data_IF_231004900177
#
_entry.id   IF_231004900177
#
_cell.length_a   1.000
_cell.length_b   1.000
_cell.length_c   1.000
_cell.angle_alpha   90.00
_cell.angle_beta   90.00
_cell.angle_gamma   90.00
#
_symmetry.space_group_name_H-M   'P 1'
#
loop_
_entity.id
_entity.type
_entity.pdbx_description
1 polymer ?
#
# COMPACT_ATOMS: atom_id res chain seq x y z
N UNK A 1 5.01 -5.83 -1.12
CA UNK A 1 4.71 -7.14 -0.91
C UNK A 1 6.10 -7.75 -2.01
N UNK A 2 6.30 -8.99 -1.38
CA UNK A 2 7.07 -10.61 -1.87
C UNK A 2 6.56 -11.79 -1.61
N UNK A 3 7.64 -12.18 -2.85
CA UNK A 3 7.22 -13.36 -3.21
C UNK A 3 8.03 -14.45 -3.38
N UNK A 4 8.28 -15.32 -2.40
CA UNK A 4 9.46 -16.03 -2.86
C UNK A 4 9.18 -17.68 -3.10
N UNK A 5 10.50 -18.75 -3.85
CA UNK A 5 9.68 -19.42 -4.06
C UNK A 5 10.90 -20.79 -3.67
N UNK A 6 11.11 -22.27 -3.70
CA UNK A 6 11.98 -23.38 -3.67
C UNK A 6 12.90 -23.33 -3.96
N UNK A 7 13.04 -22.11 -4.88
CA UNK A 7 14.84 -22.22 -5.38
C UNK A 7 15.66 -20.86 -4.81
N UNK A 8 14.83 -20.22 -3.98
CA UNK A 8 15.39 -19.44 -3.45
C UNK A 8 14.85 -18.05 -4.43
N UNK A 9 14.19 -18.10 -5.34
CA UNK A 9 13.92 -17.17 -6.25
C UNK A 9 13.39 -15.89 -5.42
N UNK A 10 13.44 -14.82 -4.98
CA UNK A 10 12.49 -13.76 -4.34
C UNK A 10 12.60 -12.85 -5.32
N UNK A 11 11.40 -11.95 -5.48
CA UNK A 11 11.16 -10.74 -6.17
C UNK A 11 10.58 -10.02 -4.72
N UNK A 12 10.75 -8.67 -4.86
CA UNK A 12 9.48 -7.54 -4.56
C UNK A 12 8.33 -7.44 -5.66
N UNK A 13 7.04 -7.65 -5.53
CA UNK A 13 6.24 -7.34 -6.58
C UNK A 13 5.66 -5.61 -6.58
N UNK A 14 5.60 -5.40 -5.20
CA UNK A 14 5.03 -3.96 -5.26
C UNK A 14 6.23 -3.36 -4.01
N UNK A 15 5.80 -1.79 -4.34
CA UNK A 15 6.40 -1.11 -3.31
C UNK A 15 5.01 -0.66 -2.61
N UNK A 16 4.85 0.20 -1.43
CA UNK A 16 3.43 0.64 -1.12
C UNK A 16 4.15 2.22 0.20
N UNK A 17 3.67 3.33 -0.47
CA UNK A 17 4.02 4.28 0.99
C UNK A 17 3.00 4.67 1.09
N UNK A 18 2.42 4.78 2.66
CA UNK A 18 1.49 5.36 3.08
C UNK A 18 1.59 7.09 3.46
N UNK A 19 0.83 7.55 2.93
CA UNK A 19 0.47 8.88 3.04
C UNK A 19 -0.02 9.78 4.73
N UNK A 20 -0.29 9.07 4.98
CA UNK A 20 -0.73 9.14 6.86
C UNK A 20 0.62 8.27 7.81
N UNK A 21 1.29 8.75 8.07
CA UNK A 21 2.02 8.59 9.47
C UNK A 21 2.06 7.56 10.43
N UNK A 22 3.02 6.86 10.61
CA UNK A 22 3.38 5.72 11.21
C UNK A 22 2.13 6.40 12.92
N UNK A 23 1.56 5.40 12.96
CA UNK A 23 0.41 5.64 14.39
C UNK A 23 -0.93 5.32 13.70
N UNK A 24 -1.08 5.60 12.18
CA UNK A 24 -2.71 5.33 11.92
C UNK A 24 -2.36 4.05 10.88
N UNK A 25 -3.23 3.20 11.28
CA UNK A 25 -3.21 1.61 10.68
C UNK A 25 -3.46 1.62 9.14
N UNK A 26 -2.61 0.53 8.55
CA UNK A 26 -2.15 0.71 6.97
C UNK A 26 -3.60 0.57 6.11
N UNK A 27 -4.03 0.13 7.12
CA UNK A 27 -5.94 -0.15 6.50
C UNK A 27 -6.42 0.85 6.50
N UNK A 28 -6.44 1.69 7.42
CA UNK A 28 -6.97 3.20 7.33
C UNK A 28 -6.19 4.31 6.88
N UNK A 29 -4.64 3.89 6.38
CA UNK A 29 -3.99 5.07 5.56
C UNK A 29 -4.87 4.93 4.06
N UNK A 30 -4.47 6.49 3.55
CA UNK A 30 -4.09 6.64 2.33
C UNK A 30 -3.04 6.19 1.73
N UNK A 31 -2.91 5.45 0.97
CA UNK A 31 -1.49 4.84 0.28
C UNK A 31 -1.84 4.70 -1.31
N UNK A 32 -0.06 4.82 -1.38
CA UNK A 32 0.57 4.76 -3.19
C UNK A 32 1.27 3.86 -3.74
N UNK A 33 1.17 3.43 -4.70
CA UNK A 33 2.18 2.63 -5.60
C UNK A 33 2.91 3.29 -6.78
N UNK A 34 4.04 3.40 -7.11
CA UNK A 34 5.29 2.85 -6.22
C UNK A 34 5.39 4.28 -4.56
N UNK A 35 6.06 3.53 -3.93
CA UNK A 35 6.86 4.46 -3.32
C UNK A 35 7.50 5.46 -4.00
N UNK A 36 7.24 6.93 -3.38
CA UNK A 36 7.80 7.97 -4.39
C UNK A 36 8.86 8.56 -3.24
N UNK A 37 8.86 8.53 -2.18
CA UNK A 37 9.94 9.30 -1.24
C UNK A 37 11.27 8.77 -1.13
N UNK A 38 11.51 7.76 -1.35
CA UNK A 38 12.72 6.99 -1.06
C UNK A 38 13.57 7.09 -2.19
N UNK A 39 14.83 7.28 -1.40
CA UNK A 39 15.94 7.32 -2.74
C UNK A 39 15.81 5.68 -2.89
N UNK A 40 16.21 5.88 -4.43
CA UNK A 40 17.16 3.91 -4.47
C UNK A 40 17.89 3.95 -3.51
N UNK A 41 18.90 4.18 -2.67
CA UNK A 41 19.67 3.57 -1.59
C UNK A 41 18.75 2.89 -0.40
N UNK A 42 17.95 3.67 -0.15
CA UNK A 42 16.95 3.38 0.54
C UNK A 42 15.94 2.36 0.76
N UNK A 43 15.50 2.39 -0.60
CA UNK A 43 14.64 1.10 -1.32
C UNK A 43 15.25 -0.03 -1.50
N UNK A 44 16.45 -0.12 -1.55
CA UNK A 44 17.44 -1.43 -2.22
C UNK A 44 17.38 -1.75 -0.38
N UNK A 45 17.92 -1.00 0.77
CA UNK A 45 17.94 -1.50 1.97
C UNK A 45 16.74 -2.07 2.32
N UNK A 46 15.87 -1.47 2.06
CA UNK A 46 13.85 -1.61 2.30
C UNK A 46 14.08 -3.47 1.99
N UNK A 47 14.22 -3.33 0.14
CA UNK A 47 14.69 -4.68 -0.57
C UNK A 47 14.51 -5.71 0.21
N UNK A 48 16.31 -5.52 0.37
CA UNK A 48 17.41 -6.32 0.75
C UNK A 48 16.48 -7.00 2.35
N UNK A 49 16.12 -5.96 3.26
CA UNK A 49 15.35 -6.29 4.18
C UNK A 49 14.22 -7.29 4.11
N UNK A 50 13.93 -6.88 3.37
CA UNK A 50 12.11 -7.66 2.51
C UNK A 50 12.21 -9.32 2.16
N UNK A 51 13.12 -9.28 1.70
CA UNK A 51 13.93 -10.65 1.74
C UNK A 51 14.76 -11.13 2.59
N UNK A 52 15.39 -10.52 3.36
CA UNK A 52 16.12 -11.57 4.46
C UNK A 52 14.83 -11.82 5.63
N UNK A 53 14.10 -11.12 5.75
CA UNK A 53 12.64 -11.26 7.04
C UNK A 53 12.39 -12.67 6.03
N UNK A 54 11.50 -12.78 5.15
CA UNK A 54 10.49 -13.52 3.89
C UNK A 54 11.95 -14.87 4.50
N UNK A 55 12.99 -14.73 4.48
CA UNK A 55 13.95 -15.85 4.43
C UNK A 55 14.37 -16.59 6.20
N UNK A 56 14.25 -15.54 6.91
CA UNK A 56 14.42 -15.71 8.33
C UNK A 56 13.06 -16.53 9.04
N UNK A 57 11.79 -15.82 8.34
CA UNK A 57 10.74 -16.64 9.00
C UNK A 57 10.56 -18.09 7.88
N UNK A 58 11.09 -17.94 6.88
CA UNK A 58 10.84 -19.83 6.53
C UNK A 58 9.74 -19.97 5.54
N UNK A 59 9.07 -18.28 4.91
CA UNK A 59 8.54 -18.38 3.88
C UNK A 59 8.58 -18.91 2.15
N UNK A 60 8.83 -20.52 2.40
CA UNK A 60 9.99 -21.05 0.97
C UNK A 60 9.34 -20.73 -0.24
N UNK A 61 7.60 -20.94 -0.31
CA UNK A 61 6.89 -20.84 -1.12
C UNK A 61 5.69 -20.57 -1.45
N UNK A 62 5.58 -18.90 -1.49
CA UNK A 62 4.46 -18.01 -1.25
C UNK A 62 4.41 -16.40 -1.57
N UNK A 63 3.62 -15.82 -1.14
CA UNK A 63 3.57 -14.50 -1.17
C UNK A 63 3.54 -13.73 0.56
N UNK A 64 3.93 -12.88 0.91
CA UNK A 64 3.80 -12.15 2.30
C UNK A 64 4.18 -10.72 1.68
N UNK A 65 3.43 -9.72 2.83
CA UNK A 65 3.74 -8.52 3.26
C UNK A 65 4.56 -8.12 4.54
N UNK A 66 5.81 -7.44 4.09
CA UNK A 66 6.38 -7.04 5.55
C UNK A 66 6.16 -5.55 5.44
N UNK A 67 6.24 -5.01 6.51
CA UNK A 67 5.84 -3.64 6.74
C UNK A 67 6.94 -2.97 7.71
N UNK A 68 7.35 -1.56 7.36
CA UNK A 68 8.29 -0.88 8.10
C UNK A 68 7.86 0.52 8.11
N UNK A 69 8.83 1.40 9.65
CA UNK A 69 8.93 2.66 10.04
C UNK A 69 9.92 3.26 9.44
N UNK A 70 10.01 4.44 8.33
CA UNK A 70 11.33 4.81 8.65
C UNK A 70 11.68 6.18 8.82
N UNK A 71 12.39 6.39 9.45
CA UNK A 71 12.65 8.02 10.43
C UNK A 71 13.02 9.29 8.86
N UNK A 72 12.26 9.75 8.68
CA UNK A 72 12.37 10.87 7.06
C UNK A 72 13.48 11.90 7.67
N UNK A 73 14.00 12.35 9.12
CA UNK A 73 15.73 12.51 9.15
C UNK A 73 16.76 11.95 8.81
N UNK A 74 16.93 10.89 9.27
CA UNK A 74 17.75 10.38 8.86
C UNK A 74 18.23 8.81 7.89
N UNK A 75 16.80 8.84 7.79
CA UNK A 75 16.37 7.35 6.79
C UNK A 75 16.34 6.25 7.89
N UNK A 76 16.76 5.72 9.26
CA UNK A 76 16.41 4.95 10.06
C UNK A 76 15.09 3.61 9.43
N UNK A 77 15.81 2.61 9.34
CA UNK A 77 14.63 1.91 8.74
C UNK A 77 14.68 0.52 9.85
N UNK A 78 12.91 0.58 10.21
CA UNK A 78 12.66 -0.38 11.60
C UNK A 78 11.55 -1.57 11.16
N UNK A 79 11.61 -2.59 11.22
CA UNK A 79 11.04 -3.70 11.03
C UNK A 79 9.80 -3.43 11.74
N UNK A 80 8.36 -3.34 11.09
CA UNK A 80 7.16 -3.90 12.03
C UNK A 80 6.56 -4.60 12.66
N UNK A 81 6.12 -5.57 11.28
CA UNK A 81 5.74 -6.93 10.73
C UNK A 81 6.09 -7.46 10.18
N UNK A 82 5.52 -8.74 9.53
CA UNK A 82 5.60 -9.35 8.17
C UNK A 82 3.92 -10.37 8.81
N UNK A 83 3.40 -10.19 7.15
CA UNK A 83 2.75 -11.01 7.41
C UNK A 83 2.59 -12.51 6.22
N UNK A 84 3.05 -13.67 6.96
CA UNK A 84 3.44 -14.96 6.22
C UNK A 84 2.16 -15.12 5.24
N UNK A 85 1.12 -14.58 4.81
CA UNK A 85 -0.02 -15.05 3.31
C UNK A 85 -0.26 -13.78 2.75
N UNK A 86 -1.04 -14.02 1.71
CA UNK A 86 -1.12 -12.52 1.24
C UNK A 86 -2.75 -12.24 2.13
N UNK A 87 -2.72 -10.63 1.64
CA UNK A 87 -2.82 -9.38 2.66
C UNK A 87 -3.92 -9.48 1.64
N UNK A 88 -4.73 -7.87 2.04
CA UNK A 88 -5.46 -6.69 1.49
C UNK A 88 -4.22 -6.07 0.68
N UNK A 89 -3.28 -5.99 1.11
CA UNK A 89 -2.47 -5.42 0.35
C UNK A 89 -1.76 -5.70 -0.62
N UNK A 90 -1.73 -7.06 -0.52
CA UNK A 90 -1.66 -8.03 -2.05
C UNK A 90 -2.64 -8.17 -3.07
N UNK A 91 -3.90 -7.76 -2.59
CA UNK A 91 -4.61 -7.38 -3.54
C UNK A 91 -4.47 -6.41 -4.59
N UNK A 92 -4.24 -4.98 -3.53
CA UNK A 92 -4.47 -3.85 -3.66
C UNK A 92 -2.70 -4.11 -4.80
N UNK A 93 -1.86 -4.57 -4.55
CA UNK A 93 -0.36 -4.39 -5.56
C UNK A 93 -0.81 -5.38 -6.36
N UNK A 94 -1.73 -6.42 -6.51
CA UNK A 94 -1.93 -7.39 -7.74
C UNK A 94 -2.70 -6.44 -8.90
N UNK A 95 -3.83 -5.35 -8.45
CA UNK A 95 -4.48 -4.44 -9.07
C UNK A 95 -3.42 -3.61 -9.42
N UNK A 96 -2.49 -2.69 -8.74
CA UNK A 96 -1.66 -2.05 -9.15
C UNK A 96 -0.76 -2.46 -10.12
N UNK A 97 -0.21 -3.34 -9.93
CA UNK A 97 0.79 -4.49 -10.75
C UNK A 97 0.78 -4.95 -12.26
N UNK A 98 -0.99 -5.82 -12.04
CA UNK A 98 -1.26 -6.53 -13.21
C UNK A 98 -0.41 -7.85 -12.88
N UNK A 99 0.63 -7.91 -11.36
CA UNK A 99 0.65 -9.54 -11.46
C UNK A 99 0.08 -10.07 -9.82
N UNK A 100 -0.52 -11.20 -10.47
CA UNK A 100 -1.48 -11.92 -9.86
C UNK A 100 -0.84 -12.78 -9.00
N UNK A 101 -0.44 -12.20 -7.90
CA UNK A 101 0.15 -12.56 -6.62
C UNK A 101 -0.62 -14.44 -5.92
N UNK A 102 -1.88 -13.73 -5.95
CA UNK A 102 -2.76 -14.90 -4.87
C UNK A 102 -2.33 -16.07 -6.30
N UNK A 103 -2.41 -16.11 -7.52
CA UNK A 103 -2.34 -16.92 -8.54
C UNK A 103 -0.97 -17.64 -8.66
N UNK A 104 -0.09 -16.95 -8.37
CA UNK A 104 1.62 -17.32 -8.77
C UNK A 104 1.93 -18.23 -7.57
N UNK A 105 1.72 -17.34 -6.46
CA UNK A 105 1.67 -17.82 -4.93
C UNK A 105 1.02 -19.42 -4.82
N UNK A 106 -0.72 -19.76 -5.33
CA UNK A 106 -0.67 -21.00 -4.90
C UNK A 106 -0.22 -22.07 -6.17
N UNK A 107 0.64 -21.57 -7.21
CA UNK A 107 1.25 -22.90 -8.34
C UNK A 107 2.64 -22.63 -7.82
N UNK A 108 3.25 -21.68 -6.65
CA UNK A 108 4.76 -22.09 -5.55
C UNK A 108 4.11 -23.33 -4.48
N UNK A 109 2.69 -23.42 -4.31
CA UNK A 109 2.45 -23.73 -3.04
C UNK A 109 2.50 -25.17 -3.33
N UNK A 110 2.43 -25.59 -4.67
CA UNK A 110 2.09 -26.87 -5.44
C UNK A 110 3.56 -27.34 -6.02
N UNK A 111 4.61 -26.31 -5.68
CA UNK A 111 5.75 -27.50 -5.93
C UNK A 111 6.36 -26.13 -7.50
N UNK A 112 5.71 -25.51 -8.02
CA UNK A 112 6.46 -24.34 -9.17
C UNK A 112 7.28 -23.11 -8.49
N UNK A 113 8.55 -23.35 -9.65
CA UNK A 113 9.06 -22.03 -9.73
C UNK A 113 8.85 -20.15 -10.28
N UNK A 114 8.83 -19.42 -10.15
CA UNK A 114 8.87 -18.48 -10.48
C UNK A 114 9.24 -18.16 -11.86
N UNK A 115 10.65 -18.72 -11.96
CA UNK A 115 10.83 -19.16 -13.84
C UNK A 115 9.91 -19.96 -14.41
N UNK A 116 9.26 -20.99 -14.12
CA UNK A 116 7.99 -22.10 -14.91
C UNK A 116 7.22 -21.27 -14.61
N UNK A 117 6.80 -19.93 -14.74
CA UNK A 117 5.21 -19.41 -14.24
C UNK A 117 5.55 -18.47 -15.81
N UNK A 118 4.56 -18.33 -16.27
CA UNK A 118 4.80 -17.37 -17.39
C UNK A 118 3.74 -16.30 -17.06
N UNK A 119 4.27 -14.90 -17.10
CA UNK A 119 3.58 -13.91 -16.95
C UNK A 119 2.27 -13.59 -17.75
N UNK A 120 1.32 -13.36 -16.94
CA UNK A 120 -0.18 -13.35 -17.71
C UNK A 120 -0.28 -11.58 -18.32
N UNK A 121 0.24 -10.52 -18.13
CA UNK A 121 0.01 -9.41 -18.96
C UNK A 121 0.72 -9.36 -20.05
N UNK A 122 2.05 -10.50 -20.07
CA UNK A 122 2.44 -10.16 -21.54
C UNK A 122 2.33 -11.27 -22.36
N UNK A 123 1.51 -11.81 -22.04
CA UNK A 123 0.90 -13.19 -23.21
C UNK A 123 1.79 -14.27 -22.60
N UNK A 124 2.39 -14.11 -21.87
CA UNK A 124 3.61 -15.36 -21.26
C UNK A 124 4.83 -15.21 -21.98
N UNK A 125 4.60 -14.13 -22.63
CA UNK A 125 6.61 -13.40 -23.52
C UNK A 125 7.59 -13.91 -22.24
N UNK A 126 7.11 -13.30 -20.87
CA UNK A 126 8.41 -13.14 -19.84
C UNK A 126 7.88 -14.61 -18.59
N UNK A 127 8.82 -14.73 -18.21
CA UNK A 127 8.57 -15.08 -16.77
C UNK A 127 7.71 -14.59 -15.67
N UNK A 128 7.38 -14.95 -14.33
CA UNK A 128 7.06 -14.48 -13.09
C UNK A 128 7.91 -14.16 -12.22
N UNK A 129 9.21 -14.38 -12.34
CA UNK A 129 10.39 -14.39 -11.68
C UNK A 129 10.68 -12.60 -12.48
N UNK A 130 9.97 -11.76 -12.15
CA UNK A 130 10.92 -10.16 -12.03
C UNK A 130 9.96 -9.27 -11.35
N UNK A 131 10.59 -8.22 -11.29
CA UNK A 131 9.85 -7.22 -10.15
C UNK A 131 8.90 -5.95 -11.30
N UNK A 132 7.69 -5.78 -11.72
CA UNK A 132 6.89 -4.80 -12.40
C UNK A 132 7.41 -3.59 -11.95
N UNK A 133 7.53 -3.01 -13.02
CA UNK A 133 7.88 -1.40 -12.93
C UNK A 133 6.47 -0.64 -13.63
N UNK A 134 6.00 -0.23 -12.94
CA UNK A 134 4.91 0.40 -13.61
C UNK A 134 5.26 2.36 -13.93
N UNK A 135 4.02 2.56 -14.80
CA UNK A 135 4.29 3.88 -15.60
C UNK A 135 3.23 4.99 -15.10
N UNK A 136 2.78 4.65 -14.09
CA UNK A 136 1.65 5.44 -13.42
C UNK A 136 1.77 5.40 -12.03
N UNK A 137 0.84 6.27 -11.18
CA UNK A 137 0.69 6.13 -9.46
C UNK A 137 -0.68 5.61 -9.21
N UNK A 138 -0.55 4.78 -8.59
CA UNK A 138 -1.65 4.30 -8.10
C UNK A 138 -2.00 4.92 -6.47
N UNK A 139 -3.41 5.28 -6.19
CA UNK A 139 -3.90 5.70 -4.91
C UNK A 139 -4.66 4.67 -4.40
N UNK A 140 -4.94 4.22 -3.07
CA UNK A 140 -5.83 3.89 -2.54
C UNK A 140 -6.59 4.40 -1.31
N UNK A 141 -7.63 5.01 -1.59
CA UNK A 141 -8.18 5.86 -0.18
C UNK A 141 -9.05 4.92 0.53
N UNK A 142 -8.91 4.99 1.86
CA UNK A 142 -10.14 4.12 3.17
C UNK A 142 -11.25 4.46 2.96
N UNK A 143 -12.35 3.79 2.86
CA UNK A 143 -13.64 4.60 3.05
C UNK A 143 -14.44 3.79 4.74
N UNK A 144 -14.38 4.68 5.81
CA UNK A 144 -15.00 4.60 6.43
C UNK A 144 -16.86 4.52 6.82
N UNK A 145 -17.60 4.28 7.72
CA UNK A 145 -18.66 4.60 7.85
C UNK A 145 -18.90 4.84 9.30
N UNK A 146 -18.67 6.07 9.98
CA UNK A 146 -18.69 6.93 10.78
C UNK A 146 -20.23 7.23 11.55
N UNK A 147 -20.92 7.60 10.22
CA UNK A 147 -21.94 7.92 10.66
C UNK A 147 -23.07 6.71 11.01
N UNK A 148 -22.92 5.82 11.34
CA UNK A 148 -23.45 4.66 11.31
C UNK A 148 -22.98 4.31 12.90
N UNK A 149 -22.39 4.76 13.37
CA UNK A 149 -21.78 4.64 15.08
C UNK A 149 -21.41 5.94 15.85
N UNK A 150 -23.00 6.43 15.76
CA UNK A 150 -22.33 8.43 16.64
C UNK A 150 -21.83 7.91 17.87
N UNK A 151 -21.13 7.32 18.63
CA UNK A 151 -21.13 6.97 19.77
C UNK A 151 -19.67 6.48 19.68
N UNK A 152 -18.93 6.20 18.75
CA UNK A 152 -17.75 5.94 18.59
C UNK A 152 -16.50 7.04 18.19
N UNK A 153 -15.24 7.05 18.22
CA UNK A 153 -14.52 7.87 18.35
C UNK A 153 -14.00 8.06 16.36
N UNK A 154 -14.27 8.82 16.17
CA UNK A 154 -13.28 9.28 14.94
C UNK A 154 -12.33 9.32 14.52
N UNK A 155 -11.31 9.48 15.70
CA UNK A 155 -9.82 9.71 15.77
C UNK A 155 -9.11 8.07 14.91
N UNK A 156 -8.35 8.43 14.23
CA UNK A 156 -7.58 6.95 13.82
C UNK A 156 -6.66 6.63 14.53
N UNK A 157 -6.67 5.46 14.32
CA UNK A 157 -5.42 4.48 15.56
C UNK A 157 -4.79 3.65 14.65
N UNK A 158 -3.79 2.50 15.41
CA UNK A 158 -3.36 1.59 15.14
C UNK A 158 -4.09 0.69 15.30
N UNK A 159 -5.67 0.74 15.70
CA UNK A 159 -6.90 -0.34 15.03
C UNK A 159 -7.75 0.55 13.78
N UNK A 160 -7.95 -0.54 13.07
CA UNK A 160 -8.34 -0.54 11.81
C UNK A 160 -9.80 -0.43 12.11
N UNK A 161 -10.85 0.91 11.48
CA UNK A 161 -11.69 1.17 11.02
C UNK A 161 -12.79 1.64 9.70
N UNK A 162 -11.85 1.57 8.92
CA UNK A 162 -12.64 1.17 7.54
C UNK A 162 -13.14 0.10 7.44
N UNK A 163 -14.32 0.05 6.31
CA UNK A 163 -14.94 -0.84 5.93
C UNK A 163 -14.81 -1.15 4.33
N UNK A 164 -14.03 -0.60 3.84
CA UNK A 164 -13.63 -0.28 2.45
C UNK A 164 -12.59 0.48 2.03
N UNK A 165 -12.23 0.34 0.65
CA UNK A 165 -11.26 1.22 -0.13
C UNK A 165 -11.65 1.49 -1.40
N UNK A 166 -11.12 2.46 -1.71
CA UNK A 166 -10.97 2.82 -3.52
C UNK A 166 -9.75 2.67 -4.12
N UNK A 167 -9.79 2.52 -5.20
CA UNK A 167 -8.46 2.35 -5.91
C UNK A 167 -8.29 3.38 -7.25
N UNK A 168 -7.27 3.86 -7.32
CA UNK A 168 -7.28 5.03 -9.01
C UNK A 168 -5.77 4.78 -8.99
N UNK A 169 -6.07 4.95 -10.72
CA UNK A 169 -4.51 4.74 -11.37
C UNK A 169 -4.35 6.47 -11.81
N UNK A 170 -3.52 7.03 -12.16
CA UNK A 170 -3.57 8.35 -12.53
C UNK A 170 -1.62 8.30 -12.97
N UNK A 171 -1.18 9.34 -14.29
CA UNK A 171 -0.37 9.32 -15.05
C UNK A 171 0.63 10.15 -13.75
N UNK A 172 -0.25 10.92 -12.98
CA UNK A 172 0.94 11.74 -12.01
C UNK A 172 0.53 11.38 -10.68
N UNK A 173 0.89 12.16 -9.44
CA UNK A 173 0.30 11.60 -7.84
C UNK A 173 -1.16 12.30 -7.82
N UNK A 174 -1.63 13.60 -8.62
CA UNK A 174 -2.45 14.34 -8.14
C UNK A 174 -3.73 14.07 -8.51
N UNK A 175 -3.08 13.44 -10.09
CA UNK A 175 -4.30 12.74 -10.66
C UNK A 175 -5.06 11.79 -10.53
N UNK A 176 -3.88 10.71 -9.71
CA UNK A 176 -4.38 9.56 -9.08
C UNK A 176 -5.50 9.89 -8.08
N UNK A 177 -4.71 10.78 -6.98
CA UNK A 177 -5.17 11.00 -6.07
C UNK A 177 -6.81 11.73 -6.06
N UNK A 178 -6.70 13.26 -6.82
CA UNK A 178 -8.08 13.33 -7.21
C UNK A 178 -9.11 12.64 -7.80
N UNK A 179 -8.62 11.40 -8.47
CA UNK A 179 -9.40 10.38 -8.96
C UNK A 179 -10.20 9.54 -7.83
N UNK A 180 -9.22 9.08 -7.14
CA UNK A 180 -9.56 8.43 -5.86
C UNK A 180 -10.20 9.43 -5.21
N UNK A 181 -10.33 10.18 -4.53
CA UNK A 181 -11.22 11.49 -4.08
C UNK A 181 -12.32 11.17 -4.45
N UNK A 182 -12.59 11.15 -5.72
CA UNK A 182 -14.42 11.26 -6.57
C UNK A 182 -14.77 10.02 -6.79
N UNK A 183 -14.07 9.24 -6.45
CA UNK A 183 -14.35 7.68 -6.52
C UNK A 183 -14.94 7.25 -5.21
N UNK A 184 -14.54 7.93 -4.20
CA UNK A 184 -14.72 7.65 -2.85
C UNK A 184 -16.67 7.19 -2.50
N UNK A 185 -16.94 7.90 -3.23
CA UNK A 185 -18.67 7.99 -3.16
C UNK A 185 -19.23 8.35 -1.74
N UNK A 186 -18.66 9.71 -1.40
CA UNK A 186 -18.48 10.63 -0.45
C UNK A 186 -19.44 11.96 -0.74
N UNK A 187 -19.91 12.18 -2.31
CA UNK A 187 -20.25 13.32 -2.40
C UNK A 187 -19.44 14.39 -2.79
N UNK A 188 -18.16 14.44 -2.81
CA UNK A 188 -17.08 15.20 -3.34
C UNK A 188 -16.48 14.59 -4.82
N UNK A 189 -16.62 15.94 -5.00
CA UNK A 189 -16.04 15.92 -6.63
C UNK A 189 -14.21 16.12 -7.13
N UNK A 190 -13.43 15.98 -5.86
CA UNK A 190 -12.19 15.88 -6.21
C UNK A 190 -11.62 16.40 -4.63
N UNK A 191 -10.76 16.98 -4.64
CA UNK A 191 -10.17 17.88 -3.79
C UNK A 191 -10.62 19.18 -3.02
N UNK A 192 -12.43 19.16 -3.06
CA UNK A 192 -13.19 20.08 -3.33
C UNK A 192 -12.96 21.29 -2.00
N UNK A 193 -13.23 22.75 -2.12
CA UNK A 193 -12.90 23.14 -1.25
C UNK A 193 -13.84 23.34 -0.06
N UNK A 194 -13.40 22.92 1.37
CA UNK A 194 -14.53 23.08 2.27
C UNK A 194 -14.42 24.32 3.09
N UNK A 195 -15.76 24.87 3.54
CA UNK A 195 -15.16 25.96 4.65
C UNK A 195 -15.34 25.60 6.12
N UNK A 196 -14.28 25.80 6.19
CA UNK A 196 -13.82 25.67 7.99
C UNK A 196 -13.57 27.00 9.01
N UNK A 197 -15.06 26.88 9.45
CA UNK A 197 -15.23 28.02 10.55
C UNK A 197 -14.02 28.33 11.26
N UNK A 198 -13.81 29.48 11.42
CA UNK A 198 -12.15 30.09 11.57
C UNK A 198 -11.32 30.39 10.99
N UNK A 199 -11.30 29.43 9.83
CA UNK A 199 -9.91 29.47 8.96
C UNK A 199 -9.56 30.79 8.80
N UNK A 200 -8.67 31.42 8.25
CA UNK A 200 -7.92 32.51 8.27
C UNK A 200 -7.99 33.45 8.92
N UNK A 201 -8.59 33.41 10.66
CA UNK A 201 -9.21 34.60 11.57
C UNK A 201 -7.60 34.62 13.07
N UNK A 202 -6.71 33.83 12.62
CA UNK A 202 -5.35 33.96 13.36
C UNK A 202 -5.04 32.64 14.30
N UNK A 203 -6.68 31.61 14.16
CA UNK A 203 -5.95 30.45 15.13
C UNK A 203 -6.10 29.08 14.27
N UNK A 204 -5.31 28.75 12.84
CA UNK A 204 -6.32 28.14 11.89
C UNK A 204 -5.93 26.96 12.38
N UNK A 205 -5.18 26.45 13.09
CA UNK A 205 -4.75 24.79 13.64
C UNK A 205 -5.87 24.57 14.73
N UNK A 206 -6.74 25.54 15.67
CA UNK A 206 -7.64 24.72 16.30
C UNK A 206 -8.84 25.06 15.46
N UNK A 207 -8.91 26.09 14.48
CA UNK A 207 -10.07 25.75 13.51
C UNK A 207 -10.55 24.30 12.74
N UNK A 208 -9.21 23.79 12.58
CA UNK A 208 -9.12 22.73 11.65
C UNK A 208 -9.09 21.11 12.71
N UNK A 209 -9.13 21.36 13.63
CA UNK A 209 -9.12 20.43 14.86
C UNK A 209 -10.65 20.18 14.90
N UNK A 210 -10.86 21.66 15.47
CA UNK A 210 -12.64 21.24 15.32
C UNK A 210 -13.48 21.05 14.40
N UNK A 211 -12.95 21.46 13.35
CA UNK A 211 -13.44 21.06 11.93
C UNK A 211 -13.83 19.02 11.74
N UNK A 212 -12.37 18.69 12.45
CA UNK A 212 -12.58 17.66 12.32
C UNK A 212 -12.73 16.34 13.41
N UNK A 213 -12.88 17.03 14.29
CA UNK A 213 -13.86 16.41 15.59
C UNK A 213 -12.39 15.96 16.77
#
# INVERSE_FOLDING_TARGET
EVVRDKHDNCIIVCSIENLDPMGVHTGDSITVAPALTLTDKEYQIMRDASLAVLREIGVETGGSNVQFGVNPVDGRLVVIEMNPRVSRSSALASKATGFPIAKVAAKLAIGYTLDEIANDITGGATPASFEPTIDYVVTKIPRFAFEKFPGASHTLTTSMKSVGEVMAIGRTFQESLQKAVRGLETGLTGLDEIEIEGLGKGDDKNAIRAALG
#
